data_IF_468146007483
#
_entry.id   IF_468146007483
#
_cell.length_a   1.000
_cell.length_b   1.000
_cell.length_c   1.000
_cell.angle_alpha   90.00
_cell.angle_beta   90.00
_cell.angle_gamma   90.00
#
_symmetry.space_group_name_H-M   'P 1'
#
loop_
_entity.id
_entity.type
_entity.pdbx_description
1 polymer ?
#
# COMPACT_ATOMS: atom_id res chain seq x y z
N UNK A 1 26.89 -5.71 -22.04
CA UNK A 1 26.92 -6.59 -22.51
C UNK A 1 27.66 -7.71 -23.13
N UNK A 2 28.65 -8.00 -22.38
CA UNK A 2 29.55 -9.19 -22.86
C UNK A 2 29.02 -10.21 -24.09
N UNK A 3 29.78 -10.13 -24.97
CA UNK A 3 29.45 -11.26 -26.08
C UNK A 3 30.32 -12.86 -25.74
N UNK A 4 29.58 -13.99 -25.92
CA UNK A 4 29.70 -15.15 -26.07
C UNK A 4 31.72 -15.45 -26.03
N UNK A 5 32.14 -14.84 -27.34
CA UNK A 5 33.44 -15.35 -27.34
C UNK A 5 34.18 -14.89 -26.58
N UNK A 6 33.85 -13.22 -26.03
CA UNK A 6 34.87 -12.98 -24.73
C UNK A 6 34.90 -13.67 -23.53
N UNK A 7 33.76 -14.44 -23.22
CA UNK A 7 33.82 -15.45 -22.01
C UNK A 7 34.40 -16.69 -22.26
N UNK A 8 34.41 -16.95 -23.44
CA UNK A 8 35.27 -18.29 -23.86
C UNK A 8 36.56 -17.80 -23.96
N UNK A 9 37.31 -16.92 -23.88
CA UNK A 9 38.79 -16.19 -24.32
C UNK A 9 39.37 -16.31 -22.58
N UNK A 10 38.23 -16.49 -21.48
CA UNK A 10 38.70 -16.06 -19.96
C UNK A 10 38.99 -17.45 -19.54
N UNK A 11 39.81 -17.66 -18.84
CA UNK A 11 39.79 -19.07 -18.12
C UNK A 11 39.00 -18.92 -16.86
N UNK A 12 38.68 -19.85 -15.82
CA UNK A 12 37.43 -19.92 -15.14
C UNK A 12 37.76 -19.22 -13.81
N UNK A 13 38.96 -18.99 -13.35
CA UNK A 13 39.42 -18.16 -12.40
C UNK A 13 39.37 -16.58 -12.79
N UNK A 14 39.79 -16.38 -13.72
CA UNK A 14 39.33 -14.48 -14.41
C UNK A 14 37.74 -14.32 -14.56
N UNK A 15 37.10 -15.61 -15.02
CA UNK A 15 35.49 -15.48 -15.22
C UNK A 15 34.87 -15.39 -13.69
N UNK A 16 35.79 -15.66 -12.36
CA UNK A 16 35.04 -15.85 -11.47
C UNK A 16 35.31 -14.24 -10.72
N UNK A 17 36.61 -13.84 -11.00
CA UNK A 17 37.41 -12.90 -10.43
C UNK A 17 36.50 -11.57 -11.11
N UNK A 18 36.12 -11.78 -12.49
CA UNK A 18 35.08 -10.60 -12.95
C UNK A 18 33.53 -10.74 -12.44
N UNK A 19 33.14 -11.63 -12.67
CA UNK A 19 31.54 -11.97 -12.16
C UNK A 19 31.94 -11.35 -10.52
N UNK A 20 32.23 -11.96 -9.95
CA UNK A 20 32.64 -11.09 -8.19
C UNK A 20 32.45 -9.75 -8.01
N UNK A 21 33.16 -8.98 -8.88
CA UNK A 21 33.68 -7.90 -9.21
C UNK A 21 32.59 -7.55 -10.10
N UNK A 22 31.94 -7.79 -11.09
CA UNK A 22 30.48 -7.29 -11.49
C UNK A 22 29.67 -7.22 -10.44
N UNK A 23 29.52 -8.58 -9.58
CA UNK A 23 28.07 -8.70 -8.88
C UNK A 23 28.32 -7.55 -7.78
N UNK A 24 29.71 -7.02 -7.15
CA UNK A 24 30.48 -5.74 -5.96
C UNK A 24 29.45 -4.32 -6.32
N UNK A 25 29.67 -4.44 -7.80
CA UNK A 25 29.19 -2.49 -8.32
C UNK A 25 27.81 -3.12 -8.45
N UNK A 26 27.17 -3.93 -8.57
CA UNK A 26 25.58 -4.17 -8.65
C UNK A 26 25.09 -4.29 -10.29
N UNK A 27 26.60 -4.66 -11.41
CA UNK A 27 26.11 -4.62 -12.39
C UNK A 27 25.85 -7.26 -12.22
N UNK A 28 24.34 -7.33 -12.34
CA UNK A 28 23.87 -8.31 -12.40
C UNK A 28 23.65 -8.94 -13.85
N UNK A 29 23.73 -8.73 -14.64
CA UNK A 29 23.69 -9.06 -15.94
C UNK A 29 25.02 -10.02 -16.21
N UNK A 30 26.26 -8.98 -15.94
CA UNK A 30 27.19 -9.46 -16.44
C UNK A 30 27.91 -9.93 -15.24
N UNK A 31 27.90 -9.95 -14.09
CA UNK A 31 28.01 -10.99 -12.83
C UNK A 31 27.46 -12.57 -13.39
N UNK A 32 25.97 -12.66 -13.62
CA UNK A 32 25.28 -13.96 -14.09
C UNK A 32 25.86 -14.16 -15.14
N UNK A 33 26.07 -13.33 -16.64
CA UNK A 33 26.76 -14.07 -17.57
C UNK A 33 27.78 -14.97 -17.25
N UNK A 34 28.88 -14.16 -16.37
CA UNK A 34 30.66 -14.62 -15.91
C UNK A 34 30.48 -15.96 -15.27
N UNK A 35 29.51 -15.53 -14.03
CA UNK A 35 29.07 -17.05 -13.24
C UNK A 35 28.84 -17.98 -13.52
N UNK A 36 27.46 -18.38 -14.35
CA UNK A 36 26.96 -19.26 -15.22
C UNK A 36 27.68 -19.73 -16.00
N UNK A 37 28.88 -19.32 -16.47
CA UNK A 37 29.55 -19.83 -17.44
C UNK A 37 30.94 -20.63 -16.79
N UNK A 38 31.09 -20.23 -15.49
CA UNK A 38 32.31 -21.12 -14.45
C UNK A 38 31.44 -22.47 -14.12
N UNK A 39 30.21 -21.68 -13.45
CA UNK A 39 29.29 -22.68 -12.86
C UNK A 39 29.75 -24.16 -14.14
N UNK A 40 29.23 -23.84 -15.59
CA UNK A 40 29.03 -24.53 -16.54
C UNK A 40 30.38 -25.37 -16.70
N UNK A 41 31.21 -24.65 -16.02
CA UNK A 41 32.67 -25.32 -16.66
C UNK A 41 33.42 -26.50 -15.61
N UNK A 42 32.24 -25.77 -14.06
CA UNK A 42 33.21 -26.14 -12.70
C UNK A 42 32.11 -26.17 -12.02
N UNK A 43 30.78 -27.40 -12.69
CA UNK A 43 29.97 -27.69 -11.31
C UNK A 43 30.03 -27.62 -10.10
N UNK A 44 31.64 -28.05 -9.57
CA UNK A 44 31.72 -28.64 -7.99
C UNK A 44 32.75 -26.99 -7.43
N UNK A 45 32.35 -26.27 -8.33
CA UNK A 45 32.91 -24.75 -7.79
C UNK A 45 31.65 -23.97 -6.93
N UNK A 46 31.84 -24.23 -5.45
CA UNK A 46 31.30 -23.52 -4.42
C UNK A 46 30.99 -22.30 -4.42
N UNK A 47 31.91 -21.52 -4.56
CA UNK A 47 32.12 -19.78 -4.88
C UNK A 47 31.21 -19.60 -6.16
N UNK A 48 31.49 -19.77 -7.11
CA UNK A 48 30.84 -19.71 -8.24
C UNK A 48 29.03 -19.65 -7.97
N UNK A 49 28.47 -20.82 -7.47
CA UNK A 49 26.97 -20.85 -7.29
C UNK A 49 26.69 -19.82 -6.23
N UNK A 50 27.37 -19.56 -5.18
CA UNK A 50 27.08 -19.06 -4.04
C UNK A 50 26.78 -17.53 -4.49
N UNK A 51 28.00 -16.74 -5.26
CA UNK A 51 27.97 -15.51 -6.38
C UNK A 51 26.35 -15.18 -6.85
N UNK A 52 26.52 -16.45 -7.36
CA UNK A 52 25.51 -16.34 -8.47
C UNK A 52 24.01 -16.48 -8.11
N UNK A 53 24.17 -16.99 -6.84
CA UNK A 53 22.68 -17.04 -6.11
C UNK A 53 22.63 -15.43 -5.64
N UNK A 54 23.72 -14.73 -5.33
CA UNK A 54 23.39 -13.17 -5.23
C UNK A 54 22.94 -12.26 -5.66
N UNK A 55 22.82 -12.67 -7.39
CA UNK A 55 22.31 -11.95 -8.28
C UNK A 55 21.38 -12.66 -9.21
N UNK A 56 20.78 -13.68 -8.81
CA UNK A 56 19.44 -14.10 -9.23
C UNK A 56 18.33 -13.74 -9.01
N UNK A 57 17.60 -13.43 -9.63
CA UNK A 57 15.63 -12.53 -9.51
C UNK A 57 15.26 -13.56 -9.26
N UNK A 58 15.04 -14.21 -9.30
CA UNK A 58 13.77 -15.86 -9.01
C UNK A 58 14.00 -16.07 -7.62
N UNK A 59 13.12 -16.21 -6.85
CA UNK A 59 13.60 -16.77 -5.49
C UNK A 59 13.98 -18.23 -5.30
N UNK A 60 13.11 -18.59 -6.39
CA UNK A 60 13.13 -20.37 -6.52
C UNK A 60 14.55 -20.48 -6.79
N UNK A 61 15.20 -19.84 -8.11
CA UNK A 61 16.67 -20.15 -8.49
C UNK A 61 17.66 -19.85 -7.45
N UNK A 62 17.62 -18.96 -6.92
CA UNK A 62 18.18 -18.63 -5.44
C UNK A 62 18.50 -19.91 -4.63
N UNK A 63 17.12 -20.24 -4.24
CA UNK A 63 17.36 -21.46 -3.05
C UNK A 63 18.20 -22.14 -3.86
N UNK A 64 17.56 -23.10 -5.35
CA UNK A 64 18.36 -23.98 -5.91
C UNK A 64 20.11 -23.50 -5.79
N UNK A 65 20.14 -22.21 -6.40
CA UNK A 65 21.37 -21.98 -6.03
C UNK A 65 22.71 -22.70 -4.67
N UNK A 66 21.75 -21.93 -3.47
CA UNK A 66 22.29 -22.17 -2.45
C UNK A 66 21.98 -23.43 -1.95
N UNK A 67 20.97 -24.46 -1.99
CA UNK A 67 20.85 -25.76 -1.61
C UNK A 67 22.29 -26.67 -2.67
N UNK A 68 22.91 -25.85 -4.13
CA UNK A 68 23.90 -26.63 -4.46
C UNK A 68 25.13 -26.48 -3.77
N UNK A 69 25.14 -25.03 -3.03
CA UNK A 69 26.16 -24.15 -2.43
C UNK A 69 26.83 -25.96 -0.94
N UNK A 70 25.19 -25.67 -0.70
CA UNK A 70 25.46 -26.70 0.50
C UNK A 70 25.68 -28.10 -0.07
N UNK A 71 25.20 -28.31 -0.52
CA UNK A 71 25.73 -30.36 -1.09
C UNK A 71 27.12 -30.09 -1.19
N UNK A 72 28.01 -29.08 -1.96
CA UNK A 72 29.79 -28.93 -2.13
C UNK A 72 29.97 -28.63 -0.88
N UNK A 73 29.86 -27.56 0.02
CA UNK A 73 29.99 -27.16 1.28
C UNK A 73 29.25 -27.50 2.40
N UNK A 74 29.01 -28.77 2.80
CA UNK A 74 27.95 -29.03 4.22
C UNK A 74 28.17 -27.96 5.48
N UNK A 75 28.03 -27.41 5.75
CA UNK A 75 27.58 -26.34 7.19
C UNK A 75 28.30 -24.68 6.46
N UNK A 76 27.98 -24.98 5.60
CA UNK A 76 28.07 -23.48 4.52
C UNK A 76 27.44 -21.97 5.46
N UNK A 77 27.85 -21.27 6.41
CA UNK A 77 27.11 -20.52 6.76
C UNK A 77 26.01 -19.23 6.03
N UNK A 78 27.21 -18.94 4.75
CA UNK A 78 26.40 -18.37 4.15
C UNK A 78 25.16 -18.24 3.40
N UNK A 79 25.42 -20.15 2.80
CA UNK A 79 24.51 -20.49 1.80
C UNK A 79 23.16 -20.60 2.97
N UNK A 80 24.01 -20.99 4.23
CA UNK A 80 22.76 -21.43 5.08
C UNK A 80 21.45 -20.23 5.47
N UNK A 81 22.40 -19.04 5.96
CA UNK A 81 21.62 -17.70 6.28
C UNK A 81 20.61 -17.08 4.99
N UNK A 82 21.18 -17.37 3.52
CA UNK A 82 21.00 -17.30 2.53
C UNK A 82 19.83 -17.62 2.46
N UNK A 83 19.46 -19.19 2.85
CA UNK A 83 17.85 -19.48 3.01
C UNK A 83 17.21 -19.21 4.07
N UNK A 84 17.79 -18.74 4.82
CA UNK A 84 16.84 -18.41 6.03
C UNK A 84 16.67 -17.14 5.81
N UNK A 85 16.92 -15.53 5.39
CA UNK A 85 16.86 -14.87 4.48
C UNK A 85 15.73 -15.30 3.32
N UNK A 86 15.46 -16.16 2.48
CA UNK A 86 14.88 -16.11 1.71
C UNK A 86 13.33 -16.16 2.28
N UNK A 87 13.89 -17.37 3.39
CA UNK A 87 12.22 -18.10 4.16
C UNK A 87 11.53 -16.77 4.88
N UNK A 88 12.52 -15.89 5.63
CA UNK A 88 11.69 -14.44 5.75
C UNK A 88 11.15 -13.55 5.21
N UNK A 89 11.61 -13.53 3.84
CA UNK A 89 10.98 -12.49 2.93
C UNK A 89 10.49 -12.95 1.92
N UNK A 90 10.34 -14.02 1.47
CA UNK A 90 9.53 -14.63 0.54
C UNK A 90 8.15 -16.01 1.28
N UNK A 91 8.47 -16.17 2.61
CA UNK A 91 7.96 -17.69 3.66
C UNK A 91 8.18 -18.53 3.20
N UNK A 92 8.40 -20.02 3.79
CA UNK A 92 8.83 -21.21 4.07
C UNK A 92 8.28 -22.05 3.14
N UNK A 93 7.74 -21.83 2.37
CA UNK A 93 7.00 -22.11 1.25
C UNK A 93 8.18 -22.25 -0.23
N UNK A 94 9.09 -21.57 -0.30
CA UNK A 94 9.98 -21.06 -1.28
C UNK A 94 10.95 -21.77 -0.97
N UNK A 95 11.43 -22.92 0.49
CA UNK A 95 12.30 -23.50 0.15
C UNK A 95 11.67 -25.08 -0.11
N UNK A 96 10.62 -25.06 -0.65
CA UNK A 96 9.94 -26.81 -0.84
C UNK A 96 10.29 -26.80 -1.82
N UNK A 97 11.17 -28.25 -2.34
CA UNK A 97 11.44 -28.68 -4.07
C UNK A 97 11.01 -28.37 -4.66
N UNK A 98 11.22 -28.09 -6.06
CA UNK A 98 10.02 -27.97 -7.19
C UNK A 98 10.84 -29.28 -7.89
N UNK A 99 9.35 -30.59 -7.49
CA UNK A 99 8.94 -31.68 -7.62
C UNK A 99 8.73 -31.41 -8.99
N UNK A 100 9.82 -31.89 -10.34
CA UNK A 100 9.37 -31.53 -11.56
C UNK A 100 8.79 -32.44 -12.37
N UNK A 101 8.64 -33.97 -11.57
CA UNK A 101 7.59 -34.90 -11.99
C UNK A 101 6.20 -34.80 -11.33
N UNK A 102 6.12 -34.51 -10.26
CA UNK A 102 4.61 -34.63 -9.21
C UNK A 102 4.33 -32.91 -9.64
N UNK A 103 3.29 -32.44 -10.25
CA UNK A 103 2.85 -30.89 -10.19
C UNK A 103 2.53 -30.48 -8.56
N UNK A 104 3.06 -29.63 -8.28
CA UNK A 104 2.80 -28.90 -6.96
C UNK A 104 1.56 -28.63 -6.71
N UNK A 105 0.66 -28.97 -5.31
CA UNK A 105 -0.63 -28.59 -5.23
C UNK A 105 -1.00 -27.49 -4.48
N UNK A 106 -1.92 -27.19 -4.89
CA UNK A 106 -2.47 -25.61 -4.21
C UNK A 106 -2.05 -25.60 -3.01
N UNK A 107 -1.95 -24.83 -2.17
CA UNK A 107 -1.09 -24.52 -1.10
C UNK A 107 -2.85 -24.46 -0.05
N UNK A 108 -3.62 -24.21 -0.50
CA UNK A 108 -5.46 -24.04 -0.07
C UNK A 108 -6.52 -25.17 -0.80
N UNK A 109 -5.73 -25.75 -1.40
CA UNK A 109 -6.95 -26.46 -1.94
C UNK A 109 -5.80 -28.18 -2.62
N UNK A 110 -5.52 -28.92 -1.22
CA UNK A 110 -4.73 -30.17 -1.34
C UNK A 110 -4.82 -31.14 -2.81
N UNK A 111 -6.42 -30.93 -3.19
CA UNK A 111 -6.97 -32.02 -4.72
C UNK A 111 -6.50 -31.79 -5.42
N UNK A 112 -5.87 -30.37 -5.81
CA UNK A 112 -5.72 -29.59 -6.94
C UNK A 112 -3.93 -29.57 -7.65
N UNK A 113 -3.56 -29.78 -8.46
CA UNK A 113 -3.04 -29.52 -8.88
C UNK A 113 -2.49 -28.12 -9.55
N UNK A 114 -1.42 -27.46 -9.45
CA UNK A 114 -1.39 -26.09 -9.92
C UNK A 114 0.20 -26.05 -10.52
N UNK A 115 0.35 -25.30 -11.40
CA UNK A 115 2.04 -24.76 -11.94
C UNK A 115 1.81 -22.99 -11.70
N UNK A 116 0.61 -22.85 -11.43
CA UNK A 116 0.50 -21.37 -11.20
C UNK A 116 1.15 -21.13 -9.65
N UNK A 117 2.35 -20.05 -9.14
CA UNK A 117 2.70 -19.28 -8.21
C UNK A 117 2.83 -18.20 -8.03
N UNK A 118 2.69 -17.78 -6.57
CA UNK A 118 2.38 -16.17 -6.68
C UNK A 118 3.98 -15.56 -6.81
N UNK A 119 3.91 -14.43 -7.81
CA UNK A 119 4.96 -13.70 -7.67
C UNK A 119 5.80 -12.83 -6.71
N UNK A 120 4.94 -12.93 -5.54
CA UNK A 120 5.75 -11.92 -3.90
C UNK A 120 6.14 -12.89 -3.41
N UNK A 121 5.12 -14.45 -2.88
CA UNK A 121 5.65 -15.60 -2.05
C UNK A 121 6.15 -16.87 -2.58
N UNK A 122 5.95 -16.81 -3.71
CA UNK A 122 6.36 -17.95 -4.64
C UNK A 122 5.41 -19.71 -4.60
N UNK A 123 4.49 -19.31 -3.51
CA UNK A 123 3.65 -20.25 -3.17
C UNK A 123 2.74 -20.76 -4.40
N UNK A 124 2.48 -22.74 -4.55
CA UNK A 124 1.32 -23.05 -5.40
C UNK A 124 0.18 -22.19 -4.88
N UNK A 125 -0.31 -21.93 -6.17
CA UNK A 125 -1.77 -22.01 -5.84
C UNK A 125 -2.69 -22.26 -7.10
N UNK A 126 -3.78 -22.62 -6.85
CA UNK A 126 -5.02 -22.53 -8.11
C UNK A 126 -5.86 -21.36 -8.84
N UNK A 127 -5.81 -21.34 -10.16
CA UNK A 127 -6.87 -20.27 -10.42
C UNK A 127 -7.74 -19.26 -9.89
N UNK A 128 -8.64 -20.33 -8.72
CA UNK A 128 -9.73 -19.93 -8.20
C UNK A 128 -8.93 -19.22 -6.62
N UNK A 129 -7.70 -19.70 -6.54
CA UNK A 129 -6.85 -18.74 -5.21
C UNK A 129 -6.33 -17.33 -5.76
N UNK A 130 -5.97 -17.94 -7.25
CA UNK A 130 -5.13 -16.04 -7.96
C UNK A 130 -5.92 -15.28 -7.72
N UNK A 131 -5.25 -13.96 -7.42
CA UNK A 131 -6.01 -12.89 -7.60
C UNK A 131 -4.91 -11.70 -8.60
N UNK A 132 -5.97 -11.23 -9.65
CA UNK A 132 -5.05 -10.54 -10.55
C UNK A 132 -4.68 -9.30 -9.57
N UNK A 133 -2.86 -8.71 -10.38
CA UNK A 133 -2.42 -7.58 -9.82
C UNK A 133 -1.36 -7.37 -11.09
N UNK A 134 -1.37 -5.70 -10.89
CA UNK A 134 -0.51 -4.97 -12.09
C UNK A 134 0.70 -5.69 -12.54
N UNK A 135 1.71 -6.81 -11.52
CA UNK A 135 2.86 -7.06 -11.92
C UNK A 135 2.11 -8.57 -11.71
N UNK A 136 1.50 -9.13 -12.03
CA UNK A 136 1.26 -10.74 -12.42
C UNK A 136 -0.08 -11.01 -11.46
N UNK A 137 0.20 -12.33 -10.82
CA UNK A 137 -0.86 -13.30 -10.46
C UNK A 137 -0.19 -13.35 -8.95
N UNK A 138 -0.73 -12.49 -8.29
CA UNK A 138 -1.32 -13.08 -6.94
C UNK A 138 -1.49 -13.93 -5.75
N UNK A 139 -1.29 -14.38 -4.47
CA UNK A 139 -1.61 -15.49 -3.48
C UNK A 139 -3.14 -14.43 -3.08
N UNK A 140 -4.45 -14.53 -2.01
CA UNK A 140 -5.35 -14.17 -1.44
C UNK A 140 -4.34 -13.84 -0.94
N UNK A 141 -3.61 -14.33 0.37
CA UNK A 141 -2.98 -13.41 1.48
C UNK A 141 -2.32 -12.27 1.27
N UNK A 142 -1.45 -12.30 0.07
CA UNK A 142 -0.70 -11.43 -0.73
C UNK A 142 -1.58 -9.75 -1.11
N UNK A 143 -2.56 -10.64 -1.50
CA UNK A 143 -3.40 -9.63 -2.14
C UNK A 143 -4.05 -8.73 -1.30
N UNK A 144 -4.06 -9.01 0.10
CA UNK A 144 -4.76 -8.93 0.90
C UNK A 144 -4.14 -7.90 1.95
N UNK A 145 -2.50 -8.29 2.13
CA UNK A 145 -1.77 -7.90 2.78
C UNK A 145 -1.55 -6.14 2.06
N UNK A 146 -1.37 -6.15 0.68
CA UNK A 146 -1.49 -5.01 -0.29
C UNK A 146 -2.82 -3.87 -0.01
N UNK A 147 -3.61 -4.16 1.02
CA UNK A 147 -4.63 -3.50 1.39
C UNK A 147 -4.12 -2.80 2.11
N UNK A 148 -4.20 -1.78 1.76
CA UNK A 148 -3.43 -0.81 2.08
C UNK A 148 -3.24 -0.32 4.02
N UNK A 149 -2.51 -0.09 5.10
CA UNK A 149 -2.05 0.04 5.88
C UNK A 149 -2.76 1.36 6.01
N UNK A 150 -3.59 2.18 5.31
CA UNK A 150 -3.74 3.41 5.34
C UNK A 150 -5.09 3.59 6.08
N UNK A 151 -5.83 2.98 6.04
CA UNK A 151 -7.12 2.38 6.44
C UNK A 151 -7.24 2.09 8.28
N UNK A 152 -5.97 1.69 8.95
CA UNK A 152 -6.21 1.95 10.33
C UNK A 152 -5.51 3.48 10.85
N UNK A 153 -6.94 4.27 11.14
CA UNK A 153 -6.55 5.53 11.87
C UNK A 153 -6.38 5.25 13.05
N UNK A 154 -5.64 5.48 13.95
CA UNK A 154 -5.40 5.41 15.17
C UNK A 154 -6.29 6.48 15.89
N UNK A 155 -7.11 6.11 17.04
CA UNK A 155 -7.69 6.84 18.16
C UNK A 155 -7.18 8.41 18.09
N UNK A 156 -5.65 8.42 18.47
CA UNK A 156 -5.49 9.88 18.69
C UNK A 156 -5.12 10.84 17.63
N UNK A 157 -5.84 10.43 16.12
CA UNK A 157 -5.89 10.61 14.78
C UNK A 157 -7.05 10.74 14.50
N UNK A 158 -8.26 10.15 15.11
CA UNK A 158 -9.85 10.61 14.69
C UNK A 158 -9.80 11.59 15.49
N UNK A 159 -9.35 11.70 16.69
CA UNK A 159 -9.53 13.06 17.64
C UNK A 159 -8.83 14.22 16.99
N UNK A 160 -7.91 14.60 15.92
CA UNK A 160 -6.84 15.60 15.93
C UNK A 160 -7.87 15.42 14.72
N UNK A 161 -8.69 15.20 13.89
CA UNK A 161 -9.53 14.81 12.60
C UNK A 161 -10.88 15.76 13.17
N UNK A 162 -11.27 15.17 14.09
CA UNK A 162 -12.86 15.89 14.71
C UNK A 162 -12.11 17.30 15.37
N UNK A 163 -11.43 17.23 15.72
CA UNK A 163 -10.97 18.97 16.91
C UNK A 163 -10.77 19.99 15.92
N UNK A 164 -10.27 19.52 14.73
CA UNK A 164 -9.75 20.75 13.75
C UNK A 164 -11.03 20.90 12.83
N UNK A 165 -11.80 19.89 12.10
CA UNK A 165 -13.26 19.83 11.26
C UNK A 165 -14.50 20.78 12.44
N UNK A 166 -14.34 20.54 13.72
CA UNK A 166 -15.42 21.09 14.80
C UNK A 166 -15.04 22.68 14.86
N UNK A 167 -13.54 22.86 14.77
CA UNK A 167 -13.28 24.29 15.36
C UNK A 167 -13.15 25.20 13.89
N UNK A 168 -13.14 24.34 12.77
CA UNK A 168 -13.11 25.49 11.60
C UNK A 168 -14.78 25.60 11.29
N UNK A 169 -15.79 24.67 11.51
CA UNK A 169 -17.08 24.48 11.60
C UNK A 169 -17.95 25.60 12.38
N UNK A 170 -17.17 25.77 13.65
CA UNK A 170 -17.61 26.32 14.67
C UNK A 170 -17.80 28.04 14.06
N UNK A 171 -15.92 28.30 14.09
CA UNK A 171 -15.54 29.42 13.64
C UNK A 171 -16.53 30.15 12.79
N UNK A 172 -16.68 29.04 11.37
CA UNK A 172 -17.28 29.84 10.23
C UNK A 172 -18.69 29.82 10.72
N UNK A 173 -19.25 29.05 11.26
CA UNK A 173 -20.86 29.19 12.18
C UNK A 173 -21.16 30.39 13.06
N UNK A 174 -20.35 30.62 13.57
CA UNK A 174 -20.38 31.92 14.56
C UNK A 174 -20.22 33.17 13.57
N UNK A 175 -18.98 33.53 12.76
CA UNK A 175 -19.13 34.83 11.53
C UNK A 175 -20.14 34.68 10.63
N UNK A 176 -20.76 33.36 10.22
CA UNK A 176 -22.11 33.72 9.28
C UNK A 176 -23.10 34.02 10.35
N UNK A 177 -23.24 33.64 11.45
CA UNK A 177 -24.58 34.12 12.54
C UNK A 177 -24.30 35.31 12.74
N UNK A 178 -23.03 35.56 12.61
CA UNK A 178 -22.97 37.49 13.49
C UNK A 178 -23.32 38.31 12.25
N UNK A 179 -23.06 37.95 11.03
CA UNK A 179 -23.62 38.65 9.42
C UNK A 179 -25.00 38.68 9.29
N UNK A 180 -26.16 38.01 10.19
CA UNK A 180 -27.80 37.25 10.25
C UNK A 180 -28.16 36.67 9.34
N UNK A 181 -29.32 37.06 8.08
CA UNK A 181 -29.79 36.47 7.19
C UNK A 181 -28.74 36.88 6.01
N UNK A 182 -28.25 37.89 5.77
CA UNK A 182 -27.30 37.94 4.81
C UNK A 182 -26.17 37.24 4.63
N UNK A 183 -25.62 36.69 6.35
CA UNK A 183 -24.54 35.78 6.32
C UNK A 183 -25.04 34.14 5.33
N UNK A 184 -26.32 33.86 5.87
CA UNK A 184 -26.75 32.51 4.94
C UNK A 184 -27.12 32.84 3.77
N UNK A 185 -27.51 33.32 3.16
CA UNK A 185 -27.56 33.67 1.67
C UNK A 185 -26.21 33.70 1.15
N UNK A 186 -25.39 34.20 1.76
CA UNK A 186 -23.94 34.61 1.43
C UNK A 186 -23.16 33.00 1.43
N UNK A 187 -23.73 31.64 2.44
CA UNK A 187 -23.64 30.70 2.50
C UNK A 187 -23.69 29.96 1.48
N UNK A 188 -25.10 29.59 0.79
CA UNK A 188 -25.81 29.05 0.17
C UNK A 188 -24.98 29.58 -1.33
N UNK A 189 -24.73 30.72 -1.84
CA UNK A 189 -23.65 30.65 -2.76
C UNK A 189 -22.27 30.23 -2.57
N UNK A 190 -22.40 30.63 -1.42
CA UNK A 190 -20.19 30.02 -1.18
C UNK A 190 -20.25 28.27 -1.21
N UNK A 191 -21.56 28.11 -0.81
CA UNK A 191 -21.42 25.86 -0.76
C UNK A 191 -21.62 25.58 -2.58
N UNK A 192 -22.43 26.59 -3.14
CA UNK A 192 -21.71 25.95 -4.66
C UNK A 192 -20.71 26.44 -5.46
N UNK A 193 -20.01 28.11 -5.39
CA UNK A 193 -19.31 28.13 -5.99
C UNK A 193 -17.99 27.35 -4.91
N UNK A 194 -17.58 27.21 -3.91
CA UNK A 194 -16.35 27.23 -3.70
C UNK A 194 -16.80 26.18 -2.21
N UNK A 195 -16.92 24.26 -2.74
CA UNK A 195 -17.26 23.80 -2.16
C UNK A 195 -16.03 22.75 -1.20
N UNK A 196 -14.59 23.50 -0.96
CA UNK A 196 -13.83 22.92 -0.72
C UNK A 196 -12.91 23.30 0.19
N UNK A 197 -13.31 24.11 1.47
CA UNK A 197 -12.34 24.38 2.64
C UNK A 197 -12.20 23.52 3.96
N UNK A 198 -13.68 23.15 4.04
CA UNK A 198 -14.12 22.50 5.52
C UNK A 198 -13.64 20.53 5.08
N UNK A 199 -13.88 20.71 3.95
CA UNK A 199 -12.90 19.02 4.19
C UNK A 199 -11.77 18.60 4.09
N UNK A 200 -10.93 20.12 3.34
CA UNK A 200 -9.07 20.06 3.58
C UNK A 200 -8.62 19.93 4.32
N UNK A 201 -9.28 20.81 5.73
CA UNK A 201 -9.10 21.75 7.16
C UNK A 201 -9.48 20.19 8.19
N UNK A 202 -10.56 19.16 7.91
CA UNK A 202 -10.64 17.92 8.08
C UNK A 202 -9.28 16.65 7.99
N UNK A 203 -9.21 16.73 6.45
CA UNK A 203 -7.98 16.16 6.33
C UNK A 203 -6.92 16.29 6.46
N UNK A 204 -6.36 17.79 6.90
CA UNK A 204 -5.46 18.36 7.71
C UNK A 204 -5.47 17.49 8.90
N UNK A 205 -6.39 17.79 9.90
CA UNK A 205 -5.89 17.72 10.72
C UNK A 205 -6.16 16.07 11.72
N UNK A 206 -6.34 15.13 10.29
CA UNK A 206 -6.35 13.66 10.35
C UNK A 206 -5.11 12.86 10.14
N UNK A 207 -3.93 14.06 9.29
CA UNK A 207 -2.51 13.65 8.92
C UNK A 207 -2.71 13.18 7.44
N UNK A 208 -3.87 13.41 6.43
CA UNK A 208 -3.93 13.28 5.09
C UNK A 208 -4.65 12.05 5.13
N UNK A 209 -4.97 10.92 5.95
CA UNK A 209 -5.30 9.66 5.40
C UNK A 209 -6.61 9.60 4.57
N UNK A 210 -6.60 8.47 4.89
CA UNK A 210 -8.26 8.29 3.74
C UNK A 210 -9.17 7.18 4.18
N UNK A 211 -10.59 7.03 4.76
CA UNK A 211 -11.30 6.16 4.70
C UNK A 211 -12.34 5.96 5.42
N UNK A 212 -13.38 5.26 5.48
CA UNK A 212 -14.91 4.96 5.92
C UNK A 212 -14.67 5.71 7.52
N UNK A 213 -13.97 5.51 8.44
CA UNK A 213 -14.04 5.94 10.05
C UNK A 213 -13.75 7.66 9.57
N UNK A 214 -12.67 8.15 8.62
CA UNK A 214 -12.90 9.43 8.44
C UNK A 214 -13.47 10.08 8.08
N UNK A 215 -14.70 9.50 7.22
CA UNK A 215 -15.64 9.95 6.58
C UNK A 215 -17.18 10.23 8.05
N UNK A 216 -17.00 9.28 8.49
CA UNK A 216 -17.83 9.58 9.62
C UNK A 216 -17.39 10.54 10.83
N UNK A 217 -16.51 10.78 10.97
CA UNK A 217 -15.77 11.57 11.67
C UNK A 217 -16.03 13.24 11.38
N UNK A 218 -15.87 13.39 9.97
CA UNK A 218 -16.31 14.35 9.25
C UNK A 218 -17.36 14.70 8.95
N UNK A 219 -18.17 13.88 8.54
CA UNK A 219 -20.05 13.69 8.74
C UNK A 219 -20.40 14.51 10.04
N UNK A 220 -19.72 13.77 11.57
CA UNK A 220 -20.34 13.85 12.81
C UNK A 220 -20.05 15.76 12.78
N UNK A 221 -18.71 16.01 12.49
CA UNK A 221 -18.29 17.30 13.14
C UNK A 221 -19.17 18.31 12.61
N UNK A 222 -19.35 18.00 10.88
CA UNK A 222 -19.65 19.21 10.03
C UNK A 222 -21.64 19.05 10.66
N UNK A 223 -22.48 18.18 10.77
CA UNK A 223 -23.59 17.81 11.88
C UNK A 223 -23.81 18.66 12.68
N UNK A 224 -22.38 18.62 14.05
CA UNK A 224 -22.46 19.29 15.19
C UNK A 224 -22.04 21.01 14.70
N UNK A 225 -21.61 21.54 13.76
CA UNK A 225 -21.59 22.82 13.94
C UNK A 225 -22.15 23.40 13.02
N UNK A 226 -23.40 22.81 12.35
CA UNK A 226 -24.45 23.51 11.56
C UNK A 226 -25.32 23.21 12.78
N UNK A 227 -25.44 21.72 13.34
CA UNK A 227 -26.44 22.43 14.69
C UNK A 227 -26.18 23.80 15.79
N UNK A 228 -24.99 23.78 16.22
CA UNK A 228 -24.36 25.04 16.75
C UNK A 228 -24.59 26.13 16.32
N UNK A 229 -24.80 26.12 14.74
CA UNK A 229 -25.14 27.47 14.23
C UNK A 229 -26.78 27.72 14.33
N UNK A 230 -27.78 26.39 13.80
CA UNK A 230 -28.90 27.13 14.22
C UNK A 230 -29.61 27.57 15.77
N UNK A 231 -28.84 26.67 16.46
CA UNK A 231 -28.93 27.28 18.03
C UNK A 231 -28.63 28.23 18.21
N UNK A 232 -27.15 28.72 17.70
CA UNK A 232 -26.66 30.52 17.92
C UNK A 232 -27.91 31.60 17.28
N UNK A 233 -28.12 31.28 16.11
CA UNK A 233 -29.20 31.83 15.43
C UNK A 233 -31.06 31.65 15.98
N UNK A 234 -31.23 31.24 16.69
CA UNK A 234 -32.24 30.62 17.44
C UNK A 234 -32.02 31.29 19.36
N UNK A 235 -31.48 31.99 18.77
CA UNK A 235 -30.90 32.47 20.92
C UNK A 235 -31.54 33.60 20.65
N UNK A 236 -32.00 33.82 21.89
CA UNK A 236 -33.18 35.00 22.18
C UNK A 236 -31.94 36.12 22.52
N UNK A 237 -30.65 36.25 23.05
CA UNK A 237 -29.67 36.57 23.49
C UNK A 237 -29.39 37.90 22.62
N UNK A 238 -29.38 37.88 21.12
CA UNK A 238 -29.11 38.99 20.32
C UNK A 238 -29.85 40.19 20.45
N UNK A 239 -30.73 40.56 20.47
CA UNK A 239 -32.15 41.39 20.56
C UNK A 239 -32.57 42.51 19.41
N UNK A 240 -31.63 41.88 18.23
CA UNK A 240 -32.39 41.89 17.17
C UNK A 240 -33.45 41.73 16.71
N UNK A 241 -34.46 42.61 16.07
CA UNK A 241 -36.14 42.23 16.18
C UNK A 241 -36.23 40.79 15.36
N UNK A 242 -37.52 40.23 15.64
CA UNK A 242 -37.94 39.08 14.55
C UNK A 242 -38.70 39.66 13.51
N UNK A 243 -37.61 40.06 12.72
CA UNK A 243 -38.00 40.87 10.99
C UNK A 243 -37.64 39.59 10.56
N UNK A 244 -37.38 38.43 10.58
CA UNK A 244 -37.41 37.43 9.82
C UNK A 244 -37.97 36.24 9.81
N UNK A 245 -39.90 36.80 9.48
CA UNK A 245 -40.38 36.10 9.63
C UNK A 245 -40.61 36.01 8.13
N UNK A 246 -40.17 35.75 7.11
CA UNK A 246 -40.03 35.30 6.16
C UNK A 246 -40.13 33.90 6.23
N UNK A 247 -41.15 33.22 5.68
CA UNK A 247 -41.28 31.43 6.34
C UNK A 247 -40.05 30.77 5.88
N UNK A 248 -39.26 30.77 6.67
CA UNK A 248 -37.75 29.91 6.48
C UNK A 248 -38.51 28.51 7.09
N UNK A 249 -39.02 28.54 5.49
CA UNK A 249 -39.05 26.41 5.65
C UNK A 249 -37.55 25.70 6.29
N UNK A 250 -38.31 25.09 7.44
CA UNK A 250 -36.92 24.07 7.57
C UNK A 250 -36.18 22.88 6.85
N UNK A 251 -37.11 23.06 5.44
CA UNK A 251 -36.15 22.77 4.44
C UNK A 251 -34.51 23.25 3.91
N UNK A 252 -34.73 24.43 4.18
CA UNK A 252 -33.53 25.40 3.45
C UNK A 252 -32.07 24.81 4.37
N UNK A 253 -32.05 24.65 5.73
CA UNK A 253 -30.84 24.34 6.43
C UNK A 253 -30.67 22.67 6.29
N UNK A 254 -31.74 21.76 6.11
CA UNK A 254 -31.69 20.60 6.08
C UNK A 254 -30.66 20.16 4.87
N UNK A 255 -31.36 20.96 3.33
CA UNK A 255 -30.96 20.59 2.28
C UNK A 255 -29.37 21.46 2.18
N UNK A 256 -28.60 22.12 2.50
CA UNK A 256 -27.36 22.45 2.88
C UNK A 256 -26.28 20.83 3.40
N UNK A 257 -27.31 20.66 4.59
CA UNK A 257 -26.99 19.63 5.62
C UNK A 257 -26.72 18.46 4.56
N UNK A 258 -27.62 17.91 3.80
CA UNK A 258 -27.46 17.16 3.06
C UNK A 258 -26.73 17.07 1.75
N UNK A 259 -26.56 18.01 1.40
CA UNK A 259 -25.94 18.45 0.28
C UNK A 259 -24.14 18.54 0.78
N UNK A 260 -23.62 19.33 1.52
CA UNK A 260 -22.58 19.46 2.55
C UNK A 260 -21.89 18.06 2.77
N UNK A 261 -22.40 17.51 3.65
CA UNK A 261 -22.86 16.03 3.68
C UNK A 261 -22.44 14.85 2.54
N UNK A 262 -23.00 15.10 1.69
CA UNK A 262 -22.97 14.74 0.30
C UNK A 262 -21.76 14.77 -0.38
N UNK A 263 -21.34 16.29 -0.63
CA UNK A 263 -20.15 16.61 -1.07
C UNK A 263 -19.04 16.27 -0.33
N UNK A 264 -18.30 16.13 1.31
CA UNK A 264 -17.74 15.77 2.13
C UNK A 264 -17.43 14.27 1.32
N UNK A 265 -18.76 13.37 1.51
CA UNK A 265 -18.47 11.87 0.92
C UNK A 265 -17.81 11.76 0.06
N UNK A 266 -18.31 12.19 -1.42
CA UNK A 266 -17.87 11.85 -2.40
C UNK A 266 -16.27 12.48 -2.61
N UNK A 267 -15.73 13.63 -1.27
CA UNK A 267 -14.32 13.43 -1.33
C UNK A 267 -13.34 12.96 -0.98
N UNK A 268 -14.09 12.20 0.07
CA UNK A 268 -13.31 11.55 1.15
C UNK A 268 -13.51 9.94 0.56
N UNK A 269 -14.44 9.59 -0.85
CA UNK A 269 -14.04 8.41 -0.98
C UNK A 269 -13.22 8.20 -2.37
#
# INVERSE_FOLDING_TARGET
MVTARELEALDAAALLRRGIAAARVGDADDARACLSEVVRREPANGDAWLWLASVEPSPQRKRDHFQRVLALRPGDAEATAGLEQLAERHGAAVLLPDDADEAPHCTWHPDRETRLRCARCARPMCGDCARHHPVGMRCKECARALRSPLYRVGPRQSVGGFAVGFAAAFGVSLLLGAIGVFGLLLAMFAALLIGAPLGDAVSWGAGRKRGRELQVVAAVSLSLGILTAIGVMLSPLRGLPPLSLLPFSPLGPLALLVLGVATAVRRLR
#
